data_IF_626595559170
#
_entry.id   IF_626595559170
#
_cell.length_a   1.000
_cell.length_b   1.000
_cell.length_c   1.000
_cell.angle_alpha   90.00
_cell.angle_beta   90.00
_cell.angle_gamma   90.00
#
_symmetry.space_group_name_H-M   'P 1'
#
loop_
_entity.id
_entity.type
_entity.pdbx_description
1 polymer ?
#
# COMPACT_ATOMS: atom_id res chain seq x y z
N UNK A 1 2.90 -16.47 19.19
CA UNK A 1 2.49 -15.95 18.44
C UNK A 1 3.75 -15.60 17.18
N UNK A 2 3.01 -15.33 15.94
CA UNK A 2 4.19 -14.39 15.17
C UNK A 2 4.39 -12.77 15.51
N UNK A 3 5.39 -12.31 15.60
CA UNK A 3 5.69 -11.24 16.16
C UNK A 3 4.56 -9.85 15.20
N UNK A 4 3.77 -9.83 14.25
CA UNK A 4 3.15 -9.25 14.09
C UNK A 4 2.11 -9.06 14.45
N UNK A 5 1.34 -10.50 15.27
CA UNK A 5 -0.17 -10.46 15.46
C UNK A 5 -0.23 -10.41 17.17
N UNK A 6 1.04 -10.87 17.75
CA UNK A 6 1.07 -10.93 19.06
C UNK A 6 0.86 -10.02 19.92
N UNK A 7 1.40 -8.62 19.36
CA UNK A 7 1.09 -7.22 20.62
C UNK A 7 -0.43 -6.87 20.77
N UNK A 8 -1.04 -7.12 19.19
CA UNK A 8 -2.44 -6.88 19.45
C UNK A 8 -3.10 -7.92 20.33
N UNK A 9 -2.97 -9.01 20.43
CA UNK A 9 -3.49 -10.34 21.40
C UNK A 9 -3.06 -9.92 22.59
N UNK A 10 -1.83 -9.62 23.17
CA UNK A 10 -1.22 -8.45 24.43
C UNK A 10 -2.17 -7.79 24.88
N UNK A 11 -2.12 -6.80 23.82
CA UNK A 11 -3.49 -5.71 24.19
C UNK A 11 -4.87 -5.70 24.51
N UNK A 12 -5.40 -6.97 23.59
CA UNK A 12 -7.08 -7.67 24.04
C UNK A 12 -7.09 -8.43 25.49
N UNK A 13 -5.78 -9.29 25.81
CA UNK A 13 -5.97 -9.43 27.21
C UNK A 13 -5.56 -8.58 27.96
N UNK A 14 -4.77 -7.27 27.86
CA UNK A 14 -5.12 -5.92 28.77
C UNK A 14 -6.15 -5.25 28.83
N UNK A 15 -7.20 -5.46 28.36
CA UNK A 15 -8.99 -5.26 27.82
C UNK A 15 -8.97 -4.24 26.67
N UNK A 16 -8.34 -4.20 25.79
CA UNK A 16 -8.14 -3.10 24.64
C UNK A 16 -8.76 -3.82 24.01
N UNK A 17 -10.17 -3.42 22.96
CA UNK A 17 -10.77 -4.16 21.54
C UNK A 17 -11.83 -5.37 21.72
N UNK A 18 -12.27 -5.80 23.01
CA UNK A 18 -12.64 -7.21 22.99
C UNK A 18 -13.76 -7.62 22.09
N UNK A 19 -13.44 -6.62 21.74
CA UNK A 19 -14.93 -6.87 20.66
C UNK A 19 -14.68 -7.31 19.66
N UNK A 20 -13.36 -7.61 19.16
CA UNK A 20 -12.61 -7.71 17.71
C UNK A 20 -12.44 -9.14 17.99
N UNK A 21 -12.67 -10.06 17.10
CA UNK A 21 -11.26 -11.49 16.88
C UNK A 21 -10.02 -10.95 15.85
N UNK A 22 -8.91 -11.61 16.63
CA UNK A 22 -8.01 -11.33 15.81
C UNK A 22 -7.32 -12.76 15.41
N UNK A 23 -7.16 -12.65 13.89
CA UNK A 23 -6.87 -14.02 12.75
C UNK A 23 -5.51 -14.01 12.49
N UNK A 24 -4.45 -14.99 12.71
CA UNK A 24 -3.41 -14.67 12.37
C UNK A 24 -3.86 -16.03 11.10
N UNK A 25 -3.26 -15.65 9.55
CA UNK A 25 -3.68 -16.61 8.40
C UNK A 25 -2.47 -17.61 8.39
N UNK A 26 -1.45 -17.69 8.99
CA UNK A 26 -0.91 -18.70 8.69
C UNK A 26 -1.36 -19.66 9.98
N UNK A 27 -1.60 -19.24 10.98
CA UNK A 27 -1.91 -20.31 12.47
C UNK A 27 -3.20 -20.71 11.92
N UNK A 28 -3.82 -19.96 11.06
CA UNK A 28 -5.25 -20.56 10.79
C UNK A 28 -5.61 -21.68 10.03
N UNK A 29 -4.00 -22.31 9.47
CA UNK A 29 -3.56 -23.92 8.91
C UNK A 29 -4.23 -24.82 10.15
N UNK A 30 -3.94 -24.71 11.63
CA UNK A 30 -3.34 -25.38 12.69
C UNK A 30 -4.96 -25.84 12.85
N UNK A 31 -5.36 -26.49 13.53
CA UNK A 31 -7.15 -26.96 13.57
C UNK A 31 -7.63 -26.45 14.76
N UNK A 32 -6.24 -26.69 15.87
CA UNK A 32 -6.46 -26.65 17.22
C UNK A 32 -6.25 -24.82 17.69
N UNK A 33 -5.82 -23.96 16.35
CA UNK A 33 -6.13 -22.94 16.86
C UNK A 33 -7.16 -22.41 15.86
N UNK A 34 -7.92 -22.78 14.92
CA UNK A 34 -9.36 -22.84 14.81
C UNK A 34 -10.34 -22.90 15.71
N UNK A 35 -10.00 -24.07 16.35
CA UNK A 35 -10.75 -24.51 17.44
C UNK A 35 -10.53 -23.59 18.34
N UNK A 36 -9.59 -23.41 19.26
CA UNK A 36 -9.22 -22.13 19.74
C UNK A 36 -10.33 -20.76 19.61
N UNK A 37 -9.82 -20.31 18.61
CA UNK A 37 -10.58 -19.07 18.09
C UNK A 37 -12.65 -19.40 17.65
N UNK A 38 -12.80 -20.73 17.73
CA UNK A 38 -14.15 -20.86 17.99
C UNK A 38 -14.91 -20.71 19.16
N UNK A 39 -14.06 -21.35 20.31
CA UNK A 39 -14.48 -21.27 21.72
C UNK A 39 -14.28 -19.88 22.19
N UNK A 40 -13.69 -19.14 21.11
CA UNK A 40 -13.48 -17.42 21.59
C UNK A 40 -14.80 -16.36 20.59
N UNK A 41 -15.60 -17.19 20.45
CA UNK A 41 -16.76 -17.01 19.52
C UNK A 41 -16.68 -16.57 17.97
N UNK A 42 -15.49 -17.09 17.51
CA UNK A 42 -15.22 -17.13 15.56
C UNK A 42 -16.77 -17.48 15.07
N UNK A 43 -17.59 -16.81 14.50
CA UNK A 43 -18.85 -18.06 13.67
C UNK A 43 -18.26 -18.19 12.66
N UNK A 44 -17.46 -19.35 12.96
CA UNK A 44 -17.34 -20.20 11.83
C UNK A 44 -17.99 -21.83 11.61
N UNK A 45 -19.27 -21.82 11.16
CA UNK A 45 -19.60 -22.68 11.13
C UNK A 45 -18.72 -23.86 10.41
N UNK A 46 -18.22 -24.75 11.56
CA UNK A 46 -17.59 -26.23 10.40
C UNK A 46 -17.47 -27.03 11.49
N UNK A 47 -17.75 -28.42 11.60
CA UNK A 47 -17.93 -29.39 12.67
C UNK A 47 -15.86 -29.73 12.52
N UNK A 48 -16.00 -30.51 13.99
CA UNK A 48 -14.57 -31.34 13.94
C UNK A 48 -14.33 -32.21 12.84
N UNK A 49 -15.01 -32.50 12.25
CA UNK A 49 -14.91 -33.95 11.50
C UNK A 49 -14.30 -32.81 10.09
N UNK A 50 -15.49 -31.77 9.41
CA UNK A 50 -14.77 -31.10 8.31
C UNK A 50 -13.78 -30.65 8.61
N UNK A 51 -13.41 -29.90 9.65
CA UNK A 51 -11.86 -29.65 9.84
C UNK A 51 -10.61 -30.77 9.73
N UNK A 52 -10.90 -32.03 10.19
CA UNK A 52 -9.86 -32.87 10.17
C UNK A 52 -9.79 -33.38 7.95
N UNK A 53 -11.17 -33.41 7.63
CA UNK A 53 -10.45 -33.45 5.99
C UNK A 53 -10.51 -32.45 5.01
N UNK A 54 -10.64 -31.40 5.56
CA UNK A 54 -9.57 -29.91 5.25
C UNK A 54 -8.06 -30.12 5.05
N UNK A 55 -7.70 -30.81 3.68
CA UNK A 55 -6.28 -30.25 3.25
C UNK A 55 -5.85 -29.89 2.20
N UNK A 56 -4.57 -29.00 2.37
CA UNK A 56 -3.93 -28.82 1.36
C UNK A 56 -4.27 -29.13 0.02
N UNK A 57 -4.66 -28.53 -1.16
CA UNK A 57 -4.96 -28.76 -2.72
C UNK A 57 -4.34 -28.11 -3.50
N UNK A 58 -4.04 -28.36 -4.49
CA UNK A 58 -3.43 -27.57 -5.56
C UNK A 58 -4.45 -27.81 -6.59
N UNK A 59 -4.74 -26.31 -7.64
CA UNK A 59 -5.40 -26.44 -8.20
C UNK A 59 -4.61 -25.34 -9.08
N UNK A 60 -4.48 -25.39 -10.68
CA UNK A 60 -3.53 -24.57 -11.36
C UNK A 60 -2.67 -24.37 -11.18
N UNK A 61 -1.79 -25.18 -10.97
CA UNK A 61 -0.36 -25.32 -10.09
C UNK A 61 -0.17 -24.59 -8.49
N UNK A 62 -1.39 -24.00 -8.32
CA UNK A 62 -1.37 -23.06 -7.01
C UNK A 62 -1.41 -23.84 -5.76
N UNK A 63 -1.17 -23.53 -4.87
CA UNK A 63 -1.43 -24.02 -3.58
C UNK A 63 -2.45 -23.35 -2.56
N UNK A 64 -3.61 -23.88 -2.72
CA UNK A 64 -4.70 -23.81 -1.76
C UNK A 64 -4.47 -24.19 -0.44
N UNK A 65 -4.21 -23.47 0.52
CA UNK A 65 -3.94 -23.37 1.93
C UNK A 65 -5.11 -24.04 2.91
N UNK A 66 -4.87 -24.46 4.00
CA UNK A 66 -6.71 -24.85 4.80
C UNK A 66 -6.81 -23.34 4.92
N UNK A 67 -6.33 -22.49 5.48
CA UNK A 67 -6.12 -21.48 6.07
C UNK A 67 -7.24 -20.45 4.94
N UNK A 68 -6.56 -20.50 3.53
CA UNK A 68 -7.60 -19.80 2.52
C UNK A 68 -9.24 -20.49 2.23
N UNK A 69 -9.31 -21.64 2.38
CA UNK A 69 -10.31 -22.29 2.30
C UNK A 69 -11.12 -21.72 3.40
N UNK A 70 -10.98 -22.12 4.80
CA UNK A 70 -11.66 -21.76 6.08
C UNK A 70 -12.03 -20.06 5.84
N UNK A 71 -10.76 -18.95 5.86
CA UNK A 71 -11.11 -17.50 5.39
C UNK A 71 -12.34 -17.62 4.09
N UNK A 72 -12.02 -17.88 3.24
CA UNK A 72 -13.52 -17.90 2.08
C UNK A 72 -14.60 -18.57 2.21
N UNK A 73 -14.74 -19.83 3.60
CA UNK A 73 -16.00 -19.65 4.01
C UNK A 73 -16.45 -18.89 5.45
N UNK A 74 -15.83 -18.16 6.07
CA UNK A 74 -15.79 -17.20 7.02
C UNK A 74 -16.56 -16.23 6.42
N UNK A 75 -15.54 -15.49 5.11
CA UNK A 75 -16.43 -14.60 4.21
C UNK A 75 -17.52 -14.91 4.29
N UNK A 76 -17.91 -15.74 3.32
CA UNK A 76 -19.05 -16.87 2.56
C UNK A 76 -19.97 -16.69 3.38
N UNK A 77 -20.03 -17.06 5.08
CA UNK A 77 -21.16 -17.18 5.83
C UNK A 77 -21.20 -15.78 6.53
N UNK A 78 -20.42 -14.65 6.41
CA UNK A 78 -21.13 -13.39 6.63
C UNK A 78 -21.85 -12.59 7.65
N UNK A 79 -21.46 -13.78 8.60
CA UNK A 79 -22.06 -13.88 10.27
C UNK A 79 -21.33 -12.67 11.36
N UNK A 80 -19.90 -11.93 10.58
CA UNK A 80 -19.41 -10.99 11.49
C UNK A 80 -19.29 -10.48 10.20
N UNK A 81 -18.45 -9.13 10.37
CA UNK A 81 -17.92 -8.14 9.37
C UNK A 81 -16.07 -8.82 9.38
N UNK A 82 -16.01 -8.97 8.31
CA UNK A 82 -14.39 -9.62 7.90
C UNK A 82 -13.61 -8.50 7.56
N UNK A 83 -12.87 -8.08 8.06
CA UNK A 83 -11.76 -6.79 7.48
C UNK A 83 -10.42 -7.77 7.24
N UNK A 84 -9.59 -7.38 6.29
CA UNK A 84 -7.88 -7.94 6.56
C UNK A 84 -7.09 -6.89 6.34
N UNK A 85 -5.68 -6.69 7.29
CA UNK A 85 -4.65 -5.99 7.72
C UNK A 85 -4.39 -5.53 6.15
N UNK A 86 -3.64 -4.49 6.15
CA UNK A 86 -2.72 -4.21 4.70
C UNK A 86 -1.80 -5.62 4.75
N UNK A 87 -1.62 -5.87 5.89
CA UNK A 87 -0.32 -6.99 5.44
C UNK A 87 -0.73 -8.28 5.14
N UNK A 88 -1.86 -8.30 4.88
CA UNK A 88 -2.57 -10.07 4.20
C UNK A 88 -2.41 -9.53 2.72
N UNK A 89 -1.11 -11.03 2.37
CA UNK A 89 -1.02 -11.21 1.00
C UNK A 89 -2.39 -11.56 -0.14
N UNK A 90 -2.38 -10.89 -0.84
CA UNK A 90 -3.27 -11.30 -1.92
C UNK A 90 -4.87 -11.66 -1.39
N UNK A 91 -5.70 -10.34 -0.25
CA UNK A 91 -6.97 -10.83 -0.07
C UNK A 91 -8.19 -10.41 -0.73
N UNK A 92 -7.75 -10.26 -2.44
CA UNK A 92 -8.48 -10.72 -3.35
C UNK A 92 -8.98 -11.64 -3.95
N UNK A 93 -7.76 -12.89 -3.81
CA UNK A 93 -8.25 -13.99 -3.83
C UNK A 93 -9.69 -14.86 -3.26
N UNK A 94 -10.05 -13.81 -2.11
CA UNK A 94 -11.63 -14.59 -2.05
C UNK A 94 -12.23 -14.05 -2.26
N UNK A 95 -12.92 -13.41 -3.24
CA UNK A 95 -13.99 -13.22 -4.17
C UNK A 95 -14.88 -12.11 -4.77
N UNK A 96 -14.18 -11.14 -3.18
CA UNK A 96 -15.01 -9.90 -3.21
C UNK A 96 -13.84 -8.54 -3.21
N UNK A 97 -14.91 -7.26 -3.80
CA UNK A 97 -14.31 -6.68 -4.02
C UNK A 97 -13.67 -5.66 -2.49
N UNK A 98 -12.34 -4.89 -2.51
CA UNK A 98 -12.26 -4.76 -1.37
C UNK A 98 -11.80 -3.02 -0.99
N UNK A 99 -12.23 -2.22 -0.16
CA UNK A 99 -12.26 -0.89 -0.17
C UNK A 99 -10.95 -0.37 1.44
N UNK A 100 -10.73 0.45 1.33
CA UNK A 100 -9.19 0.48 1.39
C UNK A 100 -9.76 1.31 3.17
N UNK A 101 -9.98 1.43 4.27
CA UNK A 101 -10.00 1.73 5.27
C UNK A 101 -9.02 1.86 6.28
N UNK A 102 -8.40 3.15 6.00
CA UNK A 102 -6.67 3.38 7.35
C UNK A 102 -6.06 2.44 6.61
N UNK A 103 -5.62 1.18 7.39
CA UNK A 103 -4.96 0.04 7.37
C UNK A 103 -5.64 -0.89 7.12
N UNK A 104 -6.75 -1.28 6.83
CA UNK A 104 -7.65 -2.61 6.81
C UNK A 104 -8.22 -2.25 5.38
N UNK A 105 -8.02 -3.25 4.63
CA UNK A 105 -9.29 -3.49 3.79
C UNK A 105 -10.71 -4.11 4.32
N UNK A 106 -11.95 -3.30 3.89
CA UNK A 106 -13.06 -3.71 4.23
C UNK A 106 -13.52 -4.35 2.92
N UNK A 107 -14.77 -5.47 3.03
CA UNK A 107 -15.62 -5.55 1.87
C UNK A 107 -16.32 -4.28 1.42
N UNK A 108 -15.80 -4.50 -0.01
CA UNK A 108 -16.64 -3.20 -0.49
C UNK A 108 -15.92 -2.82 -1.70
N UNK A 109 -17.26 -2.42 -2.61
CA UNK A 109 -16.68 -1.89 -4.14
C UNK A 109 -16.04 -0.48 -4.58
N UNK A 110 -15.72 0.48 -3.63
CA UNK A 110 -15.15 1.54 -3.73
C UNK A 110 -13.41 1.18 -3.21
N UNK A 111 -12.63 1.65 -4.30
CA UNK A 111 -10.82 1.18 -3.82
C UNK A 111 -10.52 1.39 -2.26
N UNK A 112 -11.00 2.91 -2.00
CA UNK A 112 -10.80 3.68 -1.32
C UNK A 112 -12.04 4.45 -0.07
N UNK A 113 -11.91 4.09 0.84
CA UNK A 113 -12.60 5.01 1.98
C UNK A 113 -12.37 6.59 2.44
N UNK A 114 -11.99 7.42 1.95
CA UNK A 114 -11.96 8.50 2.34
C UNK A 114 -12.05 9.44 3.19
N UNK A 115 -13.24 9.35 3.49
CA UNK A 115 -13.45 9.98 4.83
C UNK A 115 -12.96 8.91 6.28
N UNK A 116 -13.25 7.75 6.20
CA UNK A 116 -12.14 6.77 7.32
C UNK A 116 -11.01 7.04 7.25
N UNK A 117 -10.50 6.76 5.93
CA UNK A 117 -8.93 6.81 6.43
C UNK A 117 -8.52 7.78 6.66
N UNK A 118 -9.40 9.73 6.68
CA UNK A 118 -8.75 11.08 6.63
C UNK A 118 -8.72 10.94 8.26
N UNK A 119 -9.74 10.43 8.81
CA UNK A 119 -10.17 10.14 10.17
C UNK A 119 -9.20 9.29 11.11
N UNK A 120 -8.93 8.49 10.21
CA UNK A 120 -8.08 7.34 11.23
C UNK A 120 -6.63 8.26 11.29
N UNK A 121 -6.17 8.82 9.97
CA UNK A 121 -4.84 9.07 9.70
C UNK A 121 -4.26 10.27 10.35
N UNK A 122 -5.25 11.29 10.25
CA UNK A 122 -5.08 12.97 10.80
C UNK A 122 -6.04 12.88 12.29
N UNK A 123 -6.73 12.57 12.79
CA UNK A 123 -7.41 12.44 14.12
C UNK A 123 -7.57 11.40 14.72
N UNK A 124 -7.55 9.97 14.70
CA UNK A 124 -8.00 9.08 15.70
C UNK A 124 -6.06 8.54 15.89
N UNK A 125 -5.13 8.18 14.94
CA UNK A 125 -4.03 7.83 15.41
C UNK A 125 -2.83 9.20 16.00
N UNK A 126 -2.21 8.60 16.00
CA UNK A 126 -1.10 9.49 17.03
C UNK A 126 0.15 9.43 16.86
N UNK A 127 0.96 9.71 16.04
CA UNK A 127 2.11 9.53 15.71
C UNK A 127 3.37 10.83 16.22
N UNK A 128 2.94 11.53 17.14
CA UNK A 128 3.33 12.51 18.15
C UNK A 128 5.19 11.95 18.44
N UNK A 129 4.87 10.77 18.85
CA UNK A 129 6.07 10.06 19.20
C UNK A 129 7.24 9.54 18.46
N UNK A 130 6.20 8.95 17.02
CA UNK A 130 7.42 8.80 15.87
C UNK A 130 7.73 9.66 15.59
N UNK A 131 6.83 10.62 15.19
CA UNK A 131 8.08 12.12 14.57
C UNK A 131 8.52 12.81 15.14
N UNK A 132 8.77 12.84 16.49
CA UNK A 132 9.27 13.36 17.45
C UNK A 132 11.06 13.26 16.91
N UNK A 133 10.97 11.88 16.53
CA UNK A 133 12.44 11.15 15.68
C UNK A 133 12.53 11.04 14.95
N UNK A 134 13.94 10.95 13.82
CA UNK A 134 13.93 10.54 12.77
C UNK A 134 13.56 9.13 12.46
N UNK A 135 12.70 9.31 11.75
CA UNK A 135 12.62 7.79 11.29
C UNK A 135 13.89 6.27 10.97
N UNK A 136 14.88 6.54 10.47
CA UNK A 136 16.16 6.16 10.28
C UNK A 136 16.86 5.58 11.28
N UNK A 137 16.57 6.26 12.55
CA UNK A 137 16.91 6.23 14.14
C UNK A 137 16.30 4.87 14.94
N UNK A 138 15.20 4.70 13.97
CA UNK A 138 14.27 3.73 14.49
C UNK A 138 14.69 2.63 14.49
N UNK A 139 14.11 1.19 14.89
CA UNK A 139 14.43 -0.24 14.50
C UNK A 139 13.66 -0.52 13.13
N UNK A 140 14.73 -1.12 12.14
CA UNK A 140 14.25 -1.68 11.03
C UNK A 140 13.00 -2.21 11.41
N UNK A 141 12.18 -3.11 12.11
CA UNK A 141 11.01 -3.36 12.21
C UNK A 141 10.11 -2.31 12.31
N UNK A 142 10.73 -0.92 13.15
CA UNK A 142 9.16 0.02 13.54
C UNK A 142 9.50 0.77 11.82
N UNK A 143 10.57 0.79 10.84
CA UNK A 143 10.87 1.66 9.81
C UNK A 143 9.50 0.75 8.94
N UNK A 144 9.96 -0.96 8.74
CA UNK A 144 8.68 -1.59 8.09
C UNK A 144 7.51 -1.58 8.62
N UNK A 145 7.50 -1.55 9.73
CA UNK A 145 5.63 -1.23 10.18
C UNK A 145 4.95 0.13 9.64
N UNK A 146 5.86 1.16 9.73
CA UNK A 146 5.72 2.99 8.93
C UNK A 146 5.61 2.68 7.54
N UNK A 147 5.84 1.76 6.48
CA UNK A 147 5.68 1.83 5.92
C UNK A 147 3.97 1.55 5.11
N UNK A 148 3.56 0.99 6.13
CA UNK A 148 2.04 0.27 5.92
C UNK A 148 1.12 1.98 6.39
N UNK A 149 1.45 2.72 7.25
CA UNK A 149 0.65 4.30 7.04
C UNK A 149 1.45 4.70 5.87
N UNK A 150 2.88 5.08 5.06
CA UNK A 150 2.71 5.68 4.02
C UNK A 150 2.05 5.16 2.66
N UNK A 151 2.02 3.58 2.66
CA UNK A 151 1.01 3.56 1.77
C UNK A 151 -0.04 3.72 1.70
N UNK A 152 -1.00 3.63 3.18
CA UNK A 152 -1.99 3.75 3.47
C UNK A 152 -2.86 5.48 2.96
N UNK A 153 -1.86 6.44 3.20
CA UNK A 153 -1.63 8.02 2.78
C UNK A 153 -1.10 8.42 1.74
N UNK A 154 -0.62 7.06 0.71
CA UNK A 154 -0.18 7.36 -0.69
C UNK A 154 -1.23 6.82 -1.52
N UNK A 155 -2.44 5.74 -1.05
CA UNK A 155 -3.52 5.42 -1.70
C UNK A 155 -4.86 6.38 -1.47
N UNK A 156 -4.53 7.02 -0.33
CA UNK A 156 -5.57 7.95 0.12
C UNK A 156 -5.14 9.03 -1.02
N UNK A 157 -4.52 9.49 -1.38
CA UNK A 157 -3.36 10.94 -2.57
C UNK A 157 -4.11 9.92 -3.87
N UNK A 158 -4.28 9.08 -4.24
CA UNK A 158 -4.41 8.79 -5.65
C UNK A 158 -6.08 8.95 -5.20
N UNK A 159 -6.78 8.11 -4.68
CA UNK A 159 -7.83 8.19 -4.39
C UNK A 159 -8.90 9.68 -4.20
N UNK A 160 -7.98 10.88 -3.69
CA UNK A 160 -8.01 12.22 -3.65
C UNK A 160 -8.14 12.98 -5.03
N UNK A 161 -6.99 12.42 -5.92
CA UNK A 161 -6.71 12.57 -7.31
C UNK A 161 -7.76 12.50 -8.51
N UNK A 162 -8.16 11.21 -8.07
CA UNK A 162 -9.34 10.83 -9.12
C UNK A 162 -10.71 11.33 -8.87
N UNK A 163 -10.54 12.49 -7.77
CA UNK A 163 -11.99 13.42 -7.68
C UNK A 163 -11.13 14.51 -7.85
N UNK A 164 -10.07 15.31 -8.60
CA UNK A 164 -9.53 15.93 -8.80
C UNK A 164 -9.52 17.28 -7.64
N UNK A 165 -9.33 16.53 -6.20
CA UNK A 165 -8.85 17.26 -5.26
C UNK A 165 -7.39 17.17 -5.21
N UNK A 166 -6.32 17.54 -6.25
CA UNK A 166 -4.94 17.63 -6.23
C UNK A 166 -3.93 18.45 -4.65
N UNK A 167 -5.00 19.17 -4.29
CA UNK A 167 -4.00 20.03 -3.08
C UNK A 167 -4.00 19.24 -1.79
N UNK A 168 -5.30 18.76 -1.27
CA UNK A 168 -5.48 17.27 -0.36
C UNK A 168 -4.72 16.42 -1.07
N UNK A 169 -4.90 15.83 -2.29
CA UNK A 169 -3.53 14.98 -2.50
C UNK A 169 -2.09 14.90 -2.33
N UNK A 170 -1.84 15.93 -2.25
CA UNK A 170 -0.62 16.38 -2.13
C UNK A 170 -0.44 16.64 -0.67
N UNK A 171 -0.99 16.99 -0.07
CA UNK A 171 -0.80 17.17 1.63
C UNK A 171 -0.79 15.55 2.20
N UNK A 172 -1.68 14.85 1.63
CA UNK A 172 -1.08 12.97 2.18
C UNK A 172 -0.32 12.70 1.36
N UNK A 173 0.54 12.99 0.38
CA UNK A 173 2.11 12.65 -0.40
C UNK A 173 2.63 13.21 0.55
N UNK A 174 3.06 14.25 1.24
CA UNK A 174 3.68 14.95 2.36
C UNK A 174 3.19 14.40 3.34
N UNK A 175 2.34 13.91 4.20
CA UNK A 175 2.25 12.97 5.28
C UNK A 175 2.53 11.57 4.93
N UNK A 176 2.63 10.89 3.89
CA UNK A 176 3.41 9.74 3.71
C UNK A 176 4.83 9.67 4.13
N UNK A 177 5.35 11.23 3.13
CA UNK A 177 7.05 10.94 3.22
C UNK A 177 7.30 11.22 4.58
N UNK A 178 6.85 11.15 5.96
CA UNK A 178 6.94 11.40 7.02
C UNK A 178 7.14 10.16 7.33
N UNK A 179 6.78 8.86 6.91
CA UNK A 179 6.65 7.83 7.09
C UNK A 179 7.94 6.55 6.42
N UNK A 180 8.01 7.49 5.22
CA UNK A 180 9.05 6.45 4.54
C UNK A 180 9.97 7.54 2.93
N UNK A 181 10.60 7.86 2.93
CA UNK A 181 11.13 8.55 1.72
C UNK A 181 11.14 7.74 0.21
N UNK A 182 10.07 7.29 -0.20
CA UNK A 182 9.89 6.40 -1.26
C UNK A 182 10.07 7.40 -2.68
N UNK A 183 10.61 7.27 -3.88
CA UNK A 183 10.51 8.04 -5.00
C UNK A 183 9.15 7.76 -5.91
N UNK A 184 8.68 6.67 -5.76
CA UNK A 184 7.10 7.10 -5.67
C UNK A 184 6.67 8.16 -5.10
N UNK A 185 6.50 8.69 -4.67
CA UNK A 185 6.16 9.81 -3.58
C UNK A 185 5.97 11.12 -4.48
N UNK A 186 7.46 11.61 -4.36
CA UNK A 186 8.07 12.60 -5.33
C UNK A 186 7.43 12.79 -6.68
N UNK A 187 7.53 11.51 -7.35
CA UNK A 187 6.82 11.09 -8.58
C UNK A 187 5.56 11.65 -9.11
N UNK A 188 4.98 10.97 -8.01
CA UNK A 188 3.25 11.31 -7.96
C UNK A 188 2.98 12.77 -7.74
N UNK A 189 3.74 13.47 -6.48
CA UNK A 189 3.81 14.76 -5.85
C UNK A 189 3.83 15.90 -7.60
N UNK A 190 5.20 15.38 -7.97
CA UNK A 190 5.48 16.14 -9.03
C UNK A 190 4.00 16.44 -10.61
N UNK A 191 3.49 15.41 -10.36
CA UNK A 191 2.29 14.55 -11.44
C UNK A 191 1.55 15.73 -11.24
N UNK A 192 0.89 15.82 -9.47
CA UNK A 192 -0.02 16.60 -8.79
C UNK A 192 0.51 18.33 -9.37
N UNK A 193 1.68 18.78 -9.17
CA UNK A 193 1.82 20.30 -9.02
C UNK A 193 1.68 20.43 -10.47
N UNK A 194 1.73 19.62 -11.49
CA UNK A 194 1.53 19.52 -12.85
C UNK A 194 0.05 20.21 -12.95
N UNK A 195 -0.86 18.71 -12.55
CA UNK A 195 -1.99 19.02 -12.75
C UNK A 195 -2.46 20.32 -12.11
N UNK A 196 -1.73 21.30 -11.52
CA UNK A 196 -2.02 22.60 -10.48
C UNK A 196 -1.74 23.68 -11.61
N UNK A 197 -0.67 23.04 -12.35
CA UNK A 197 0.19 24.16 -13.43
C UNK A 197 1.29 24.92 -12.81
N UNK A 198 1.78 24.24 -11.25
CA UNK A 198 2.37 24.86 -10.40
C UNK A 198 4.19 24.28 -10.75
N UNK A 199 4.47 24.74 -12.40
CA UNK A 199 5.56 24.32 -13.06
C UNK A 199 6.98 24.63 -12.25
N UNK A 200 7.16 25.66 -11.68
CA UNK A 200 7.94 25.87 -10.46
C UNK A 200 8.36 24.49 -9.05
N UNK A 201 6.98 24.07 -8.94
CA UNK A 201 7.20 22.61 -7.46
C UNK A 201 7.16 21.53 -8.48
N UNK A 202 7.31 21.44 -9.74
CA UNK A 202 7.07 20.43 -10.56
C UNK A 202 8.93 20.49 -10.54
N UNK A 203 8.99 21.08 -10.76
CA UNK A 203 10.90 21.07 -10.98
C UNK A 203 11.61 20.82 -9.87
N UNK A 204 11.54 21.67 -8.84
CA UNK A 204 11.68 21.45 -7.37
C UNK A 204 11.51 20.13 -7.14
N UNK A 205 10.30 19.44 -7.32
CA UNK A 205 10.09 18.12 -6.65
C UNK A 205 10.72 17.25 -7.47
N UNK A 206 11.18 17.18 -8.77
CA UNK A 206 11.79 16.25 -9.62
C UNK A 206 13.30 16.18 -9.23
N UNK A 207 14.10 17.80 -9.21
CA UNK A 207 15.40 17.65 -8.10
C UNK A 207 15.51 16.56 -6.96
N UNK A 208 14.63 17.10 -6.22
CA UNK A 208 14.64 16.10 -4.83
C UNK A 208 14.66 14.75 -5.25
N UNK A 209 13.62 14.14 -6.59
CA UNK A 209 13.81 12.90 -6.27
C UNK A 209 15.17 12.56 -7.03
N UNK A 210 16.13 13.41 -7.94
CA UNK A 210 17.36 12.94 -8.34
C UNK A 210 18.01 13.12 -7.16
N UNK A 211 17.88 13.70 -6.19
CA UNK A 211 18.83 13.30 -4.90
C UNK A 211 18.75 11.64 -3.82
N UNK A 212 17.66 11.62 -4.39
CA UNK A 212 17.43 9.90 -3.80
C UNK A 212 18.43 9.03 -4.12
N UNK A 213 19.17 8.65 -2.80
CA UNK A 213 20.18 7.24 -3.29
C UNK A 213 19.44 5.91 -3.99
N UNK A 214 17.94 5.84 -3.80
CA UNK A 214 17.61 4.73 -3.88
C UNK A 214 17.08 4.67 -5.58
N UNK A 215 17.22 5.83 -6.26
CA UNK A 215 16.88 6.01 -7.50
C UNK A 215 18.10 5.36 -8.42
N UNK A 216 17.91 4.51 -9.19
CA UNK A 216 18.82 3.95 -10.54
C UNK A 216 18.03 3.94 -11.76
N UNK A 217 19.20 3.84 -12.63
CA UNK A 217 18.86 4.30 -14.40
C UNK A 217 17.60 3.70 -14.99
N UNK A 218 17.31 2.54 -14.12
CA UNK A 218 16.38 1.70 -14.87
C UNK A 218 14.52 2.71 -14.34
N UNK A 219 14.42 2.64 -13.03
CA UNK A 219 13.49 3.17 -12.61
C UNK A 219 13.55 4.80 -12.97
N UNK A 220 14.64 5.53 -13.32
CA UNK A 220 14.85 6.52 -14.12
C UNK A 220 13.75 6.47 -15.27
N UNK A 221 13.95 5.81 -16.12
CA UNK A 221 13.07 5.47 -17.18
C UNK A 221 12.16 5.18 -17.08
N UNK A 222 11.31 4.43 -16.30
CA UNK A 222 10.09 3.84 -15.85
C UNK A 222 9.57 4.96 -15.18
N UNK A 223 9.92 6.45 -14.49
CA UNK A 223 9.28 7.37 -14.43
C UNK A 223 9.00 8.38 -15.42
N UNK A 224 10.19 8.51 -16.38
CA UNK A 224 10.33 9.23 -17.37
C UNK A 224 8.95 8.73 -18.85
N UNK A 225 8.55 7.31 -18.27
CA UNK A 225 7.97 6.99 -19.60
C UNK A 225 6.23 7.21 -18.65
N UNK A 226 6.14 6.83 -17.67
CA UNK A 226 5.15 7.42 -16.75
C UNK A 226 4.64 8.65 -17.26
N UNK A 227 5.82 9.58 -17.02
CA UNK A 227 5.59 10.89 -17.50
C UNK A 227 5.01 11.36 -19.15
N UNK A 228 5.99 10.80 -19.58
CA UNK A 228 5.53 11.03 -21.18
C UNK A 228 3.94 10.56 -21.23
N UNK A 229 3.22 9.10 -21.08
CA UNK A 229 1.92 8.77 -21.00
C UNK A 229 1.00 9.77 -20.21
N UNK A 230 1.10 10.78 -19.43
CA UNK A 230 0.55 11.35 -18.33
C UNK A 230 0.81 13.21 -19.46
N UNK A 231 1.14 12.97 -20.89
CA UNK A 231 1.64 14.20 -21.28
C UNK A 231 2.27 15.48 -20.76
N UNK A 232 3.39 15.00 -19.67
CA UNK A 232 4.64 15.98 -19.17
C UNK A 232 5.74 15.78 -19.93
N UNK A 233 5.54 15.78 -21.02
CA UNK A 233 6.65 15.69 -21.94
C UNK A 233 8.20 16.66 -21.70
N UNK A 234 7.76 17.53 -21.34
CA UNK A 234 8.88 18.58 -20.62
C UNK A 234 9.84 17.81 -20.06
N UNK A 235 9.16 17.25 -18.71
CA UNK A 235 8.99 16.96 -17.19
C UNK A 235 10.05 15.42 -17.78
N UNK A 236 9.13 14.98 -18.46
CA UNK A 236 10.25 13.14 -19.14
C UNK A 236 11.18 13.32 -19.43
N UNK A 237 11.61 14.67 -20.90
CA UNK A 237 12.59 14.91 -21.53
C UNK A 237 14.01 15.52 -20.12
N UNK A 238 13.54 16.19 -19.83
CA UNK A 238 14.38 16.45 -18.24
C UNK A 238 14.65 15.10 -17.30
N UNK A 239 13.76 14.29 -17.12
CA UNK A 239 14.52 13.48 -16.54
C UNK A 239 15.23 12.89 -17.36
N UNK A 240 15.23 12.20 -18.50
CA UNK A 240 16.04 11.24 -19.67
C UNK A 240 17.46 11.95 -19.82
N UNK A 241 17.23 13.70 -20.25
CA UNK A 241 18.39 14.31 -19.88
C UNK A 241 19.33 14.30 -18.72
N UNK A 242 18.93 14.19 -17.62
CA UNK A 242 19.52 13.75 -16.50
C UNK A 242 20.25 12.55 -16.46
N UNK A 243 19.71 11.22 -16.78
CA UNK A 243 20.35 9.74 -17.11
C UNK A 243 21.48 9.83 -18.13
N UNK A 244 21.18 10.94 -19.08
CA UNK A 244 22.59 11.10 -20.13
C UNK A 244 23.78 11.83 -19.36
N UNK A 245 24.35 12.31 -18.60
CA UNK A 245 25.14 13.25 -17.73
C UNK A 245 25.82 12.03 -17.16
N UNK A 246 25.49 10.92 -16.97
CA UNK A 246 26.27 9.73 -16.37
C UNK A 246 26.33 8.85 -16.99
N UNK A 247 25.79 8.88 -18.79
CA UNK A 247 25.52 7.39 -19.49
C UNK A 247 25.67 8.77 -20.69
N UNK A 248 26.68 8.88 -21.07
CA UNK A 248 26.46 10.08 -22.74
C UNK A 248 26.08 9.19 -23.87
N UNK A 249 26.59 8.06 -23.92
CA UNK A 249 26.29 7.16 -25.11
C UNK A 249 25.02 6.46 -24.65
N UNK A 250 24.34 5.88 -23.98
CA UNK A 250 23.14 5.17 -24.19
C UNK A 250 22.46 5.90 -25.09
N UNK A 251 22.11 5.05 -26.09
CA UNK A 251 21.45 4.99 -27.07
C UNK A 251 19.78 4.57 -27.36
N UNK A 252 19.36 4.14 -26.08
CA UNK A 252 18.18 3.66 -25.58
C UNK A 252 17.24 4.98 -25.43
N UNK A 253 17.91 5.69 -24.43
CA UNK A 253 17.60 7.25 -23.98
C UNK A 253 17.66 8.03 -24.80
N UNK A 254 18.53 8.29 -26.20
CA UNK A 254 18.54 9.16 -26.91
C UNK A 254 17.54 9.00 -27.64
N UNK A 255 17.22 7.18 -27.91
CA UNK A 255 16.10 7.43 -28.68
C UNK A 255 14.45 7.63 -28.39
N UNK A 256 14.34 7.42 -27.29
CA UNK A 256 13.19 7.63 -26.41
C UNK A 256 13.00 9.02 -25.93
N UNK A 257 14.26 10.44 -26.18
CA UNK A 257 13.91 11.77 -26.22
C UNK A 257 13.50 11.96 -27.67
N UNK A 258 14.30 11.63 -28.58
CA UNK A 258 14.04 11.69 -30.19
C UNK A 258 12.68 11.59 -30.28
N UNK A 259 11.69 10.12 -29.79
CA UNK A 259 10.79 9.58 -29.81
C UNK A 259 9.63 10.72 -29.63
N UNK A 260 10.17 11.35 -28.25
CA UNK A 260 8.93 12.43 -27.52
C UNK A 260 8.84 13.56 -28.15
N UNK A 261 10.92 14.22 -28.39
CA UNK A 261 10.41 15.45 -29.17
C UNK A 261 9.72 15.45 -30.78
N UNK A 262 9.76 14.03 -31.05
CA UNK A 262 9.08 14.29 -32.76
C UNK A 262 7.67 13.97 -32.45
N UNK A 263 6.71 13.57 -31.87
CA UNK A 263 5.57 13.58 -31.30
C UNK A 263 5.40 14.92 -30.36
N UNK A 264 6.14 16.04 -30.52
CA UNK A 264 5.86 16.85 -29.87
C UNK A 264 5.94 18.43 -30.84
N UNK A 265 6.53 18.08 -32.07
CA UNK A 265 6.53 19.22 -33.58
C UNK A 265 5.47 18.99 -34.69
N UNK A 266 4.00 17.94 -34.18
CA UNK A 266 3.29 17.45 -34.89
C UNK A 266 1.85 17.90 -33.82
#
# INVERSE_FOLDING_TARGET
GDNDTYPAWYLQERGIRKDVLIVNRSLFNLKEYVQFLQKKGLPLEISEQELDEIKHRKENSKIITKSDQLIKLLVKQNKCPVVFSTTVYKPQRYGYPLKLSGLVYEIGEEDVDIERTKELLHKTLRFDKLFSTPIESLSIHIQNLSENYAASAFQLSMALEKREKYEEAIQEIEFAKRFSDEPMFYSKEAMLYFKLGQKDMVDSTLDKLFELHTIDLDMKKEIAELYYENNMKEAAIKILAECLKDNPADKEIIDLIKNITRNYRL
#
